data_IF_122819008222
#
_entry.id   IF_122819008222
#
_cell.length_a   1.000
_cell.length_b   1.000
_cell.length_c   1.000
_cell.angle_alpha   90.00
_cell.angle_beta   90.00
_cell.angle_gamma   90.00
#
_symmetry.space_group_name_H-M   'P 1'
#
loop_
_entity.id
_entity.type
_entity.pdbx_description
1 polymer ?
#
# COMPACT_ATOMS: atom_id res chain seq x y z
N UNK A 1 13.49 42.28 -15.28
CA UNK A 1 12.09 41.29 -16.54
C UNK A 1 12.67 40.57 -17.28
N UNK A 2 13.38 40.14 -17.51
CA UNK A 2 14.72 39.06 -18.25
C UNK A 2 15.35 37.63 -17.54
N UNK A 3 15.53 38.00 -16.35
CA UNK A 3 15.82 37.10 -14.86
C UNK A 3 15.03 36.14 -14.65
N UNK A 4 13.36 37.15 -14.39
CA UNK A 4 12.47 36.60 -13.99
C UNK A 4 11.47 35.44 -14.72
N UNK A 5 11.59 35.78 -16.56
CA UNK A 5 11.16 35.11 -17.11
C UNK A 5 11.91 33.77 -17.29
N UNK A 6 12.89 33.86 -17.37
CA UNK A 6 14.05 32.39 -17.41
C UNK A 6 13.74 31.47 -16.36
N UNK A 7 13.74 32.40 -14.74
CA UNK A 7 13.27 31.43 -13.93
C UNK A 7 11.64 31.28 -13.57
N UNK A 8 10.64 31.53 -14.26
CA UNK A 8 9.50 31.21 -15.02
C UNK A 8 9.54 29.94 -15.60
N UNK A 9 10.68 30.28 -17.01
CA UNK A 9 10.09 29.27 -18.04
C UNK A 9 11.51 27.80 -18.01
N UNK A 10 12.25 27.91 -16.30
CA UNK A 10 12.99 26.91 -15.92
C UNK A 10 12.00 25.73 -15.16
N UNK A 11 11.52 26.82 -14.54
CA UNK A 11 10.55 26.22 -13.16
C UNK A 11 9.19 25.15 -14.28
N UNK A 12 8.59 25.84 -15.02
CA UNK A 12 7.86 25.78 -15.93
C UNK A 12 8.07 24.14 -17.00
N UNK A 13 9.19 23.99 -17.18
CA UNK A 13 10.34 22.97 -17.71
C UNK A 13 10.21 21.78 -17.08
N UNK A 14 10.69 22.64 -15.22
CA UNK A 14 11.03 21.36 -14.34
C UNK A 14 9.35 20.63 -14.39
N UNK A 15 8.67 21.54 -14.31
CA UNK A 15 7.04 21.20 -13.84
C UNK A 15 6.25 19.76 -15.29
N UNK A 16 7.00 19.97 -16.41
CA UNK A 16 6.64 19.27 -17.52
C UNK A 16 7.73 18.15 -17.52
N UNK A 17 8.44 17.52 -16.70
CA UNK A 17 9.47 16.42 -16.44
C UNK A 17 9.05 15.57 -15.51
N UNK A 18 7.99 16.00 -14.97
CA UNK A 18 7.49 15.21 -14.19
C UNK A 18 6.25 14.15 -14.33
N UNK A 19 5.97 14.11 -15.75
CA UNK A 19 4.89 13.32 -15.93
C UNK A 19 5.41 11.84 -16.09
N UNK A 20 6.22 11.35 -15.63
CA UNK A 20 6.77 9.96 -15.89
C UNK A 20 4.98 8.94 -16.45
N UNK A 21 5.13 8.76 -17.80
CA UNK A 21 4.53 7.66 -17.99
C UNK A 21 4.78 6.19 -16.73
N UNK A 22 3.92 6.15 -15.78
CA UNK A 22 3.70 4.60 -15.07
C UNK A 22 4.00 4.15 -16.20
N UNK A 23 4.09 2.92 -15.68
CA UNK A 23 4.53 1.56 -16.90
C UNK A 23 2.84 1.20 -16.84
N UNK A 24 2.27 1.02 -17.91
CA UNK A 24 1.14 1.47 -18.25
C UNK A 24 1.07 0.01 -19.49
N UNK A 25 0.81 -0.95 -18.40
CA UNK A 25 0.49 -2.24 -18.97
C UNK A 25 -0.95 -1.97 -19.36
N UNK A 26 -0.86 -2.03 -20.58
CA UNK A 26 -2.75 -1.82 -21.21
C UNK A 26 -2.97 -3.08 -21.54
N UNK A 27 -3.99 -3.86 -21.38
CA UNK A 27 -4.21 -5.07 -21.69
C UNK A 27 -4.73 -5.05 -23.70
N UNK A 28 -4.98 -5.89 -24.22
CA UNK A 28 -5.11 -5.91 -25.71
C UNK A 28 -7.13 -6.01 -25.99
N UNK A 29 -7.56 -5.76 -24.88
CA UNK A 29 -9.12 -5.43 -24.86
C UNK A 29 -9.62 -4.22 -24.18
N UNK A 30 -10.62 -3.82 -24.54
CA UNK A 30 -11.31 -2.35 -24.12
C UNK A 30 -12.67 -2.88 -23.17
N UNK A 31 -12.28 -1.84 -21.81
CA UNK A 31 -12.84 -2.20 -20.58
C UNK A 31 -13.41 -0.88 -20.62
N UNK A 32 -15.04 -1.41 -20.81
CA UNK A 32 -16.38 -0.47 -21.04
C UNK A 32 -16.76 0.57 -19.54
N UNK A 33 -16.37 -0.32 -18.70
CA UNK A 33 -16.83 -0.11 -17.10
C UNK A 33 -15.77 1.62 -17.29
N UNK A 34 -16.92 2.13 -15.98
CA UNK A 34 -16.75 3.35 -15.93
C UNK A 34 -15.09 3.87 -14.95
N UNK A 35 -15.54 2.78 -13.63
CA UNK A 35 -14.32 2.65 -13.31
C UNK A 35 -13.47 1.66 -12.80
N UNK A 36 -12.22 1.48 -13.04
CA UNK A 36 -11.37 -0.24 -12.79
C UNK A 36 -10.13 0.06 -11.89
N UNK A 37 -10.23 -0.70 -10.84
CA UNK A 37 -9.04 -0.85 -9.87
C UNK A 37 -8.54 -2.84 -9.97
N UNK A 38 -7.39 -2.82 -10.53
CA UNK A 38 -6.51 -4.69 -10.27
C UNK A 38 -5.18 -4.11 -9.82
N UNK A 39 -4.90 -4.83 -8.88
CA UNK A 39 -3.93 -5.02 -8.30
C UNK A 39 -3.62 -6.73 -7.86
N UNK A 40 -2.35 -6.73 -7.35
CA UNK A 40 -1.89 -8.05 -7.36
C UNK A 40 -1.38 -7.35 -5.74
N UNK A 41 -2.38 -8.63 -4.63
CA UNK A 41 -1.77 -8.36 -3.53
C UNK A 41 -0.60 -8.88 -2.44
N UNK A 42 -0.04 -10.08 -3.48
CA UNK A 42 1.51 -10.25 -3.04
C UNK A 42 2.62 -9.11 -3.12
N UNK A 43 2.68 -8.09 -4.21
CA UNK A 43 3.35 -7.33 -4.52
C UNK A 43 2.70 -5.99 -3.97
N UNK A 44 1.45 -5.63 -3.84
CA UNK A 44 1.06 -4.48 -4.25
C UNK A 44 0.83 -3.45 -5.58
N UNK A 45 1.42 -4.22 -6.39
CA UNK A 45 1.26 -3.37 -7.85
C UNK A 45 -0.24 -3.42 -8.34
N UNK A 46 -0.23 -2.41 -8.95
CA UNK A 46 -1.56 -1.88 -9.26
C UNK A 46 -0.94 -2.08 -10.86
N UNK A 47 -1.95 -3.03 -11.52
CA UNK A 47 -1.63 -3.61 -12.78
C UNK A 47 -2.38 -3.03 -13.95
N UNK A 48 -3.66 -2.89 -13.72
CA UNK A 48 -4.98 -1.90 -14.43
C UNK A 48 -5.46 -0.56 -13.67
N UNK A 49 -5.43 0.42 -14.09
CA UNK A 49 -6.30 1.58 -13.25
C UNK A 49 -7.30 2.08 -14.27
N UNK A 50 -8.23 2.34 -14.04
CA UNK A 50 -9.25 3.38 -15.07
C UNK A 50 -10.35 4.09 -14.27
N UNK A 51 -10.28 5.45 -14.08
CA UNK A 51 -10.90 6.03 -13.39
C UNK A 51 -10.87 5.64 -11.75
N UNK A 52 -9.76 5.73 -11.17
CA UNK A 52 -10.16 4.50 -10.18
C UNK A 52 -10.47 5.84 -8.37
N UNK A 53 -10.08 7.09 -9.23
CA UNK A 53 -10.61 7.94 -7.77
C UNK A 53 -11.03 8.66 -8.06
N UNK A 54 -12.27 8.46 -9.22
CA UNK A 54 -13.31 9.40 -9.73
C UNK A 54 -14.76 8.45 -8.56
N UNK A 55 -15.35 9.33 -8.01
CA UNK A 55 -16.86 9.62 -6.65
C UNK A 55 -17.60 8.49 -7.93
N UNK A 56 -17.94 7.46 -7.26
CA UNK A 56 -19.38 6.68 -7.96
C UNK A 56 -20.41 6.18 -6.81
N UNK A 57 -21.35 5.80 -7.60
CA UNK A 57 -21.90 5.03 -6.70
C UNK A 57 -22.33 3.64 -6.58
N UNK A 58 -21.66 3.30 -5.08
CA UNK A 58 -21.18 2.00 -5.43
C UNK A 58 -22.12 0.88 -4.83
N UNK A 59 -23.81 1.15 -4.93
CA UNK A 59 -24.73 0.33 -4.53
C UNK A 59 -24.33 -0.65 -3.25
N UNK A 60 -24.82 -1.69 -3.74
CA UNK A 60 -25.11 -2.86 -2.40
C UNK A 60 -23.04 -3.41 -2.35
N UNK A 61 -22.08 -2.70 -2.98
CA UNK A 61 -20.82 -3.09 -2.57
C UNK A 61 -20.66 -2.18 -0.79
N UNK A 62 -21.70 -0.77 -0.83
CA UNK A 62 -21.96 -0.65 0.75
C UNK A 62 -21.52 -1.48 1.55
N UNK A 63 -22.77 -2.50 1.55
CA UNK A 63 -22.46 -3.83 2.48
C UNK A 63 -21.34 -4.36 3.03
N UNK A 64 -20.02 -4.14 2.39
CA UNK A 64 -18.82 -4.50 2.89
C UNK A 64 -18.58 -3.78 4.01
N UNK A 65 -18.43 -2.20 4.14
CA UNK A 65 -18.27 -1.42 5.66
C UNK A 65 -19.18 -1.86 6.25
N UNK A 66 -20.67 -2.09 5.96
CA UNK A 66 -21.48 -2.25 7.09
C UNK A 66 -20.99 -3.98 7.51
N UNK A 67 -20.89 -4.78 6.79
CA UNK A 67 -19.98 -5.96 7.40
C UNK A 67 -18.88 -6.08 8.58
N UNK A 68 -17.98 -4.81 8.25
CA UNK A 68 -16.71 -4.58 8.90
C UNK A 68 -16.76 -4.10 10.30
N UNK A 69 -17.95 -3.02 10.39
CA UNK A 69 -18.55 -2.78 11.43
C UNK A 69 -19.42 -3.93 12.52
N UNK A 70 -19.99 -4.82 11.81
CA UNK A 70 -20.43 -6.31 12.37
C UNK A 70 -19.98 -6.86 13.23
N UNK A 71 -18.39 -7.14 12.41
CA UNK A 71 -17.24 -7.82 12.71
C UNK A 71 -16.31 -7.47 13.84
N UNK A 72 -16.24 -5.80 13.48
CA UNK A 72 -15.54 -5.49 14.62
C UNK A 72 -16.10 -5.24 16.09
N UNK A 73 -17.20 -5.02 15.96
CA UNK A 73 -17.95 -4.48 17.32
C UNK A 73 -19.06 -6.06 18.06
N UNK A 74 -19.28 -6.69 17.26
CA UNK A 74 -19.93 -8.11 17.72
C UNK A 74 -19.21 -9.38 17.69
N UNK A 75 -18.36 -9.56 19.02
CA UNK A 75 -17.51 -10.82 19.38
C UNK A 75 -17.61 -11.89 19.15
N UNK A 76 -19.39 -12.44 19.34
CA UNK A 76 -19.98 -13.57 19.64
C UNK A 76 -21.16 -13.58 18.37
N UNK A 77 -21.05 -13.60 16.98
CA UNK A 77 -22.27 -13.82 15.95
C UNK A 77 -23.21 -14.86 16.41
N UNK A 78 -22.76 -15.36 17.36
CA UNK A 78 -24.27 -16.66 17.82
C UNK A 78 -24.94 -16.09 18.53
N UNK A 79 -24.25 -15.55 19.92
CA UNK A 79 -24.86 -15.55 21.17
C UNK A 79 -26.40 -14.50 21.09
N UNK A 80 -25.81 -13.71 20.17
CA UNK A 80 -27.98 -12.45 19.92
C UNK A 80 -28.28 -13.35 18.79
N UNK A 81 -29.89 -13.34 18.77
CA UNK A 81 -30.78 -13.28 17.71
C UNK A 81 -32.02 -12.09 17.80
N UNK A 82 -32.02 -11.82 16.15
CA UNK A 82 -32.43 -10.54 16.48
C UNK A 82 -33.79 -10.52 15.65
N UNK A 83 -34.88 -9.51 15.83
CA UNK A 83 -35.99 -9.58 15.32
C UNK A 83 -36.04 -8.93 14.01
N UNK A 84 -36.40 -9.44 12.98
CA UNK A 84 -37.28 -8.21 12.11
C UNK A 84 -38.15 -7.44 12.02
N UNK A 85 -37.70 -6.32 12.60
CA UNK A 85 -39.17 -5.30 12.85
C UNK A 85 -39.96 -4.54 11.49
N UNK A 86 -41.17 -4.61 11.52
CA UNK A 86 -41.61 -4.17 10.45
C UNK A 86 -41.69 -2.74 9.75
N UNK A 87 -41.06 -1.36 11.25
CA UNK A 87 -40.75 -0.42 10.16
C UNK A 87 -39.28 -0.56 9.43
N UNK A 88 -38.37 -1.25 9.69
CA UNK A 88 -37.59 -1.74 8.32
C UNK A 88 -38.38 -2.26 7.13
N UNK A 89 -39.24 -3.10 7.37
CA UNK A 89 -39.54 -3.25 6.07
C UNK A 89 -40.65 -2.33 5.25
N UNK A 90 -41.23 -1.25 6.20
CA UNK A 90 -41.73 -0.20 5.90
C UNK A 90 -40.76 0.78 4.75
N UNK A 91 -39.46 1.01 5.56
CA UNK A 91 -38.85 1.95 5.05
C UNK A 91 -38.38 1.19 3.85
N UNK A 92 -38.25 0.27 3.39
CA UNK A 92 -37.71 -0.77 2.35
C UNK A 92 -38.77 -0.86 1.16
N UNK A 93 -40.23 -0.75 1.70
CA UNK A 93 -41.29 -0.92 0.90
C UNK A 93 -41.29 0.17 -0.60
N UNK A 94 -41.80 -0.17 -1.57
CA UNK A 94 -41.50 0.42 -2.96
C UNK A 94 -40.19 1.04 -3.31
N UNK A 95 -39.12 0.12 -2.59
CA UNK A 95 -37.73 0.68 -2.86
C UNK A 95 -37.23 -0.52 -3.93
N UNK A 96 -35.99 0.31 -4.63
CA UNK A 96 -35.80 -1.39 -5.56
C UNK A 96 -34.31 -2.06 -4.69
N UNK A 97 -35.05 -2.55 -3.53
CA UNK A 97 -34.05 -3.02 -2.68
C UNK A 97 -34.10 -4.59 -2.98
N UNK A 98 -33.14 -5.17 -3.15
CA UNK A 98 -33.22 -6.97 -2.91
C UNK A 98 -32.95 -6.80 -1.58
N UNK A 99 -33.71 -8.19 -1.51
CA UNK A 99 -34.33 -8.81 -0.07
C UNK A 99 -33.38 -9.62 0.13
N UNK A 100 -33.15 -10.67 1.25
CA UNK A 100 -32.91 -11.81 1.69
C UNK A 100 -34.06 -12.96 2.10
N UNK A 101 -35.09 -12.77 1.79
CA UNK A 101 -36.27 -13.30 2.02
C UNK A 101 -37.21 -13.53 3.52
N UNK A 102 -36.53 -12.59 4.28
CA UNK A 102 -37.01 -12.20 6.07
C UNK A 102 -38.19 -11.68 5.86
N UNK A 103 -39.03 -12.57 7.12
CA UNK A 103 -40.23 -12.25 6.89
C UNK A 103 -40.65 -11.36 8.86
N UNK A 104 -41.33 -10.19 8.88
CA UNK A 104 -41.65 -9.49 9.94
C UNK A 104 -41.66 -10.40 11.31
N UNK A 105 -40.88 -10.07 11.81
CA UNK A 105 -40.86 -10.77 13.72
C UNK A 105 -39.92 -12.10 13.32
N UNK A 106 -39.22 -12.57 12.21
CA UNK A 106 -38.18 -13.56 12.38
C UNK A 106 -36.97 -12.90 12.94
N UNK A 107 -36.64 -14.23 13.89
CA UNK A 107 -35.40 -14.23 14.30
C UNK A 107 -34.29 -14.84 14.02
N UNK A 108 -32.90 -13.91 13.57
CA UNK A 108 -31.59 -14.63 13.00
C UNK A 108 -30.81 -14.27 14.02
N UNK A 109 -29.82 -14.76 13.98
CA UNK A 109 -28.25 -14.66 14.48
C UNK A 109 -27.69 -13.30 13.97
N UNK A 110 -26.60 -12.82 14.69
CA UNK A 110 -25.86 -11.47 13.67
C UNK A 110 -24.97 -12.48 12.62
N UNK A 111 -24.69 -14.08 13.15
CA UNK A 111 -23.57 -14.87 11.47
C UNK A 111 -25.45 -14.77 10.74
N UNK A 112 -26.41 -15.22 10.80
CA UNK A 112 -27.20 -15.48 9.75
C UNK A 112 -27.38 -14.43 8.68
N UNK A 113 -27.78 -13.50 9.58
CA UNK A 113 -28.15 -11.71 9.09
C UNK A 113 -26.79 -11.17 8.26
N UNK A 114 -25.48 -11.97 8.95
CA UNK A 114 -24.62 -11.24 7.84
C UNK A 114 -23.95 -11.73 7.02
N UNK A 115 -24.52 -13.74 6.68
CA UNK A 115 -24.45 -14.67 5.78
C UNK A 115 -25.45 -13.38 4.21
N UNK A 116 -26.76 -13.39 4.87
CA UNK A 116 -27.99 -12.32 4.09
C UNK A 116 -27.71 -11.27 3.55
N UNK A 117 -26.66 -10.16 4.37
CA UNK A 117 -26.42 -9.57 3.89
C UNK A 117 -25.46 -9.26 2.72
N UNK A 118 -24.56 -10.46 2.77
CA UNK A 118 -23.11 -10.42 1.87
C UNK A 118 -23.72 -11.46 0.78
N UNK A 119 -24.25 -12.65 1.17
CA UNK A 119 -24.45 -13.55 -0.09
C UNK A 119 -25.76 -13.14 -1.08
N UNK A 120 -26.99 -13.22 -0.37
CA UNK A 120 -28.41 -13.04 -1.03
C UNK A 120 -28.52 -11.17 -1.31
N UNK A 121 -26.83 -10.55 -0.63
CA UNK A 121 -27.32 -9.03 -0.54
C UNK A 121 -28.58 -8.04 0.19
N UNK A 122 -29.17 -8.98 1.07
CA UNK A 122 -30.50 -8.55 2.02
C UNK A 122 -30.06 -6.97 2.34
N UNK A 123 -31.11 -6.21 1.90
CA UNK A 123 -31.31 -4.77 2.71
C UNK A 123 -31.98 -4.62 3.74
N UNK A 124 -32.64 -5.86 3.98
CA UNK A 124 -33.59 -5.95 5.55
C UNK A 124 -32.14 -6.45 6.48
N UNK A 125 -31.39 -6.95 6.12
CA UNK A 125 -30.47 -7.98 7.08
C UNK A 125 -29.34 -6.55 6.97
N UNK A 126 -29.00 -5.87 6.41
CA UNK A 126 -28.02 -4.93 6.19
C UNK A 126 -28.48 -3.95 7.25
N UNK A 127 -29.81 -3.57 6.84
CA UNK A 127 -30.45 -2.55 8.47
C UNK A 127 -30.13 -3.07 9.69
N UNK A 128 -30.84 -4.55 9.73
CA UNK A 128 -31.11 -4.85 11.44
C UNK A 128 -29.62 -4.80 11.88
N UNK A 129 -28.66 -5.53 10.90
CA UNK A 129 -27.15 -5.23 11.22
C UNK A 129 -26.62 -3.93 11.88
N UNK A 130 -27.32 -3.03 10.92
CA UNK A 130 -26.94 -1.38 10.93
C UNK A 130 -27.33 -1.33 12.51
N UNK A 131 -28.57 -1.32 12.93
CA UNK A 131 -29.41 -0.81 14.09
C UNK A 131 -28.86 -1.62 15.34
N UNK A 132 -28.69 -2.88 15.27
CA UNK A 132 -28.59 -3.55 16.40
C UNK A 132 -26.92 -3.03 17.02
N UNK A 133 -25.85 -3.14 15.57
CA UNK A 133 -24.55 -2.31 15.78
C UNK A 133 -24.31 -0.87 16.27
N UNK A 134 -25.41 -0.15 15.98
CA UNK A 134 -25.57 1.63 15.92
C UNK A 134 -25.85 1.41 17.18
N UNK A 135 -26.91 0.54 17.98
CA UNK A 135 -27.38 0.53 19.69
C UNK A 135 -26.86 0.34 20.52
N UNK A 136 -25.45 -0.09 20.09
CA UNK A 136 -24.18 -0.86 21.14
C UNK A 136 -24.93 -2.24 21.81
N UNK A 137 -25.61 -3.02 20.92
CA UNK A 137 -25.94 -4.24 20.91
C UNK A 137 -27.54 -4.35 21.23
N UNK A 138 -28.22 -3.68 21.65
CA UNK A 138 -29.44 -3.70 21.53
C UNK A 138 -30.83 -4.31 20.95
N UNK A 139 -31.20 -5.48 21.15
CA UNK A 139 -32.19 -5.98 20.09
C UNK A 139 -33.84 -5.21 19.46
N UNK A 140 -33.58 -4.60 20.47
CA UNK A 140 -34.66 -2.88 20.12
C UNK A 140 -34.51 -1.64 19.80
N UNK A 141 -33.57 -1.69 18.50
CA UNK A 141 -33.35 -0.77 17.98
C UNK A 141 -33.98 0.20 17.63
N UNK A 142 -33.98 1.31 17.22
CA UNK A 142 -34.65 2.57 16.33
C UNK A 142 -33.83 2.85 15.13
N UNK A 143 -35.03 3.44 14.31
CA UNK A 143 -34.07 4.48 12.84
C UNK A 143 -33.10 5.59 13.32
N UNK A 144 -33.28 6.05 14.33
CA UNK A 144 -31.81 6.77 15.08
C UNK A 144 -30.61 5.83 15.23
N UNK A 145 -30.66 4.25 15.45
CA UNK A 145 -29.57 3.38 15.94
C UNK A 145 -28.75 3.33 14.69
N UNK A 146 -29.55 3.55 13.30
CA UNK A 146 -29.25 3.07 12.17
C UNK A 146 -28.68 4.78 11.19
N UNK A 147 -28.72 6.09 12.18
CA UNK A 147 -28.31 7.03 11.75
C UNK A 147 -26.55 6.70 12.38
N UNK A 148 -26.91 6.05 13.59
CA UNK A 148 -25.06 6.26 14.35
C UNK A 148 -24.22 5.37 13.71
N UNK A 149 -25.15 4.56 13.29
CA UNK A 149 -24.41 3.32 12.33
C UNK A 149 -23.80 4.12 11.57
N UNK A 150 -24.41 4.71 10.39
CA UNK A 150 -23.94 5.65 9.41
C UNK A 150 -22.97 6.60 9.91
N UNK A 151 -22.93 6.94 10.47
CA UNK A 151 -21.92 7.74 11.61
C UNK A 151 -20.62 7.36 11.43
N UNK A 152 -20.74 6.11 11.91
CA UNK A 152 -19.73 4.95 12.18
C UNK A 152 -19.45 4.53 11.24
N UNK A 153 -19.66 4.25 10.14
CA UNK A 153 -19.25 3.46 8.68
C UNK A 153 -18.12 4.93 8.15
N UNK A 154 -19.05 6.36 7.97
CA UNK A 154 -17.70 7.45 7.82
C UNK A 154 -16.63 7.10 8.43
N UNK A 155 -16.58 7.09 9.62
CA UNK A 155 -15.70 7.78 10.57
C UNK A 155 -14.53 6.12 10.34
N UNK A 156 -15.64 5.11 10.33
CA UNK A 156 -14.66 4.07 9.79
C UNK A 156 -13.61 3.82 8.44
N UNK A 157 -14.32 5.01 7.46
CA UNK A 157 -13.81 5.28 5.75
C UNK A 157 -12.75 5.77 5.91
N UNK A 158 -12.88 7.01 6.82
CA UNK A 158 -11.61 8.14 7.16
C UNK A 158 -10.86 7.29 7.83
N UNK A 159 -10.94 6.82 8.57
CA UNK A 159 -10.01 6.16 9.62
C UNK A 159 -8.80 5.26 8.32
N UNK A 160 -9.72 4.36 7.61
CA UNK A 160 -9.38 3.94 6.45
C UNK A 160 -8.35 4.84 5.55
N UNK A 161 -8.33 5.76 5.17
CA UNK A 161 -7.61 6.58 4.62
C UNK A 161 -8.39 7.02 3.01
N UNK A 162 -10.23 6.20 3.33
CA UNK A 162 -10.99 6.49 2.08
C UNK A 162 -11.31 7.73 2.10
N UNK A 163 -10.95 8.96 1.66
CA UNK A 163 -11.25 10.30 1.30
C UNK A 163 -12.46 10.62 0.44
N UNK A 164 -12.81 9.74 -0.53
CA UNK A 164 -13.20 9.65 -1.87
C UNK A 164 -14.45 8.84 -1.04
N UNK A 165 -15.11 8.80 -0.36
CA UNK A 165 -16.36 7.65 0.38
C UNK A 165 -16.85 8.52 1.08
N UNK A 166 -18.51 8.66 0.93
CA UNK A 166 -19.46 9.07 2.11
C UNK A 166 -20.58 8.06 2.08
N UNK A 167 -21.23 7.64 2.90
CA UNK A 167 -22.35 6.42 3.28
C UNK A 167 -23.67 7.49 3.88
N UNK A 168 -24.78 7.44 3.49
CA UNK A 168 -25.87 7.80 3.97
C UNK A 168 -26.81 6.85 4.42
N UNK A 169 -26.39 5.44 4.01
CA UNK A 169 -27.32 4.48 4.72
C UNK A 169 -26.31 2.89 4.47
N UNK A 170 -26.66 1.71 5.28
CA UNK A 170 -25.23 0.79 5.22
C UNK A 170 -26.53 -0.12 4.23
N UNK A 171 -26.80 0.25 2.90
CA UNK A 171 -27.69 -1.31 2.35
C UNK A 171 -26.84 -0.87 0.98
N UNK A 172 -26.61 0.79 0.26
CA UNK A 172 -26.45 1.15 -0.48
C UNK A 172 -27.49 1.29 -2.18
N UNK A 173 -28.72 1.49 -1.05
CA UNK A 173 -29.45 2.38 -1.87
C UNK A 173 -29.46 3.90 -2.18
N UNK A 174 -29.74 4.05 -3.31
CA UNK A 174 -29.25 5.21 -3.87
C UNK A 174 -29.47 6.45 -2.92
N UNK A 175 -28.78 7.29 -3.21
CA UNK A 175 -29.01 8.69 -2.69
C UNK A 175 -27.69 9.78 -3.44
N UNK A 176 -27.89 10.98 -3.41
CA UNK A 176 -26.48 11.96 -4.29
C UNK A 176 -25.63 12.07 -3.82
N UNK A 177 -25.26 12.10 -2.37
CA UNK A 177 -24.54 11.85 -1.24
C UNK A 177 -24.04 10.27 -0.81
N UNK A 178 -24.02 9.85 -1.34
CA UNK A 178 -23.82 8.27 -1.09
C UNK A 178 -23.11 7.80 -2.23
N UNK A 179 -21.96 7.90 -2.17
CA UNK A 179 -20.21 7.24 -2.99
C UNK A 179 -19.18 7.18 -2.24
N UNK A 180 -18.52 6.39 -3.44
CA UNK A 180 -17.16 5.78 -3.14
C UNK A 180 -16.13 5.89 -4.59
N UNK A 181 -15.01 5.34 -4.37
CA UNK A 181 -14.30 5.66 -5.97
C UNK A 181 -14.03 3.96 -5.24
N UNK A 182 -13.60 3.26 -6.63
CA UNK A 182 -12.52 2.13 -6.91
C UNK A 182 -11.63 1.44 -6.15
N UNK A 183 -10.76 2.75 -5.82
CA UNK A 183 -9.79 2.65 -5.16
C UNK A 183 -9.79 2.62 -3.09
N UNK A 184 -11.00 3.46 -3.14
CA UNK A 184 -11.55 3.10 -1.84
C UNK A 184 -12.55 2.02 -1.55
N UNK A 185 -12.70 1.77 -2.12
CA UNK A 185 -13.74 0.05 -2.19
C UNK A 185 -13.42 -0.74 -2.05
N UNK A 186 -11.56 -1.14 -3.02
CA UNK A 186 -10.21 -1.87 -2.96
C UNK A 186 -9.43 -1.74 -1.47
N UNK A 187 -9.34 -0.77 -0.91
CA UNK A 187 -8.78 -0.42 0.26
C UNK A 187 -9.46 -0.95 1.56
N UNK A 188 -11.14 -0.88 1.64
CA UNK A 188 -12.37 -1.49 2.38
C UNK A 188 -12.29 -3.06 2.16
N UNK A 189 -12.45 -3.44 0.74
CA UNK A 189 -12.37 -4.67 0.30
C UNK A 189 -11.37 -5.53 0.94
N UNK A 190 -10.04 -5.52 0.70
CA UNK A 190 -8.76 -6.13 1.17
C UNK A 190 -8.73 -5.79 2.61
N UNK A 191 -9.42 -4.95 3.40
CA UNK A 191 -9.68 -5.24 4.87
C UNK A 191 -10.51 -5.59 5.40
N UNK A 192 -11.62 -6.02 4.59
CA UNK A 192 -12.85 -7.04 5.11
C UNK A 192 -11.90 -8.22 4.75
N UNK A 193 -11.24 -8.77 3.76
CA UNK A 193 -10.51 -10.14 3.47
C UNK A 193 -9.48 -10.44 4.39
N UNK A 194 -9.37 -9.70 5.08
CA UNK A 194 -8.39 -10.18 6.10
C UNK A 194 -8.66 -11.01 7.67
N UNK A 195 -10.67 -10.20 7.78
CA UNK A 195 -11.08 -11.21 8.84
C UNK A 195 -11.25 -12.80 7.94
N UNK A 196 -11.19 -14.00 8.82
CA UNK A 196 -11.48 -15.30 8.06
C UNK A 196 -13.03 -15.20 8.15
N UNK A 197 -13.69 -14.54 9.02
CA UNK A 197 -15.34 -14.67 8.64
C UNK A 197 -15.78 -14.31 7.58
N UNK A 198 -15.45 -12.54 7.33
CA UNK A 198 -15.89 -12.36 6.17
C UNK A 198 -15.35 -13.21 4.99
N UNK A 199 -14.37 -13.53 4.93
CA UNK A 199 -13.49 -14.40 3.57
C UNK A 199 -14.36 -15.40 3.37
N UNK A 200 -14.74 -15.84 4.97
CA UNK A 200 -15.69 -17.26 4.60
C UNK A 200 -17.12 -17.37 4.33
N UNK A 201 -17.77 -15.82 4.70
CA UNK A 201 -18.79 -16.17 3.74
C UNK A 201 -19.57 -15.87 2.48
N UNK A 202 -17.86 -14.91 2.07
CA UNK A 202 -18.57 -14.12 0.73
C UNK A 202 -17.70 -15.13 -0.47
N UNK A 203 -16.80 -16.77 -0.03
CA UNK A 203 -16.97 -17.40 -1.10
C UNK A 203 -17.52 -18.32 -1.35
N UNK A 204 -18.96 -18.25 -0.89
CA UNK A 204 -20.24 -19.13 -0.85
C UNK A 204 -21.13 -18.42 -2.13
N UNK A 205 -21.34 -19.49 -2.95
CA UNK A 205 -22.44 -19.44 -3.71
C UNK A 205 -23.95 -19.52 -3.49
N UNK A 206 -23.43 -20.40 -2.28
CA UNK A 206 -25.31 -20.90 -2.09
C UNK A 206 -25.06 -21.56 -0.71
N UNK A 207 -25.81 -20.68 0.24
CA UNK A 207 -25.79 -21.00 1.84
C UNK A 207 -26.80 -21.87 2.99
N UNK A 208 -27.73 -22.46 3.28
CA UNK A 208 -28.57 -22.75 3.70
C UNK A 208 -28.37 -21.90 5.34
N UNK A 209 -29.07 -21.14 6.02
CA UNK A 209 -28.78 -20.35 7.26
C UNK A 209 -29.61 -21.48 7.96
N UNK A 210 -30.38 -22.15 7.96
CA UNK A 210 -31.05 -23.29 9.03
C UNK A 210 -32.24 -22.75 9.27
N UNK A 211 -33.01 -23.82 9.84
CA UNK A 211 -34.60 -22.95 10.69
C UNK A 211 -34.69 -22.22 11.36
N UNK A 212 -35.43 -21.09 11.33
CA UNK A 212 -36.14 -19.98 12.15
C UNK A 212 -37.14 -20.05 12.73
N UNK A 213 -37.79 -19.25 13.72
CA UNK A 213 -38.87 -19.16 14.31
C UNK A 213 -40.01 -18.97 12.82
N UNK A 214 -39.69 -18.40 11.34
CA UNK A 214 -40.09 -18.29 10.29
C UNK A 214 -40.69 -19.53 9.09
N UNK A 215 -38.86 -19.96 8.98
CA UNK A 215 -39.24 -20.51 8.09
C UNK A 215 -38.39 -22.05 8.43
N UNK A 216 -38.32 -23.28 8.00
CA UNK A 216 -38.12 -24.67 8.17
C UNK A 216 -36.54 -24.52 7.77
N UNK A 217 -36.42 -24.06 6.58
CA UNK A 217 -34.94 -24.10 6.15
C UNK A 217 -34.61 -22.73 4.96
N UNK A 218 -33.77 -21.28 5.32
CA UNK A 218 -33.39 -20.23 4.52
C UNK A 218 -32.54 -20.39 4.14
N UNK A 219 -32.88 -20.60 2.73
CA UNK A 219 -31.44 -20.62 1.53
C UNK A 219 -31.36 -19.37 1.43
N UNK A 220 -30.07 -18.52 0.64
CA UNK A 220 -29.18 -17.39 0.45
C UNK A 220 -28.25 -17.80 -0.77
N UNK A 221 -28.91 -17.43 -1.82
CA UNK A 221 -28.21 -17.40 -3.02
C UNK A 221 -26.92 -16.54 -3.47
N UNK A 222 -25.72 -16.33 -4.16
CA UNK A 222 -25.08 -15.56 -3.97
C UNK A 222 -25.28 -14.77 -5.15
N UNK A 223 -25.26 -13.33 -5.67
CA UNK A 223 -25.30 -12.58 -6.51
C UNK A 223 -24.15 -12.52 -7.09
N UNK A 224 -23.75 -12.94 -6.75
CA UNK A 224 -21.94 -12.93 -7.67
C UNK A 224 -21.94 -14.38 -8.64
N UNK A 225 -21.89 -14.03 -9.60
CA UNK A 225 -22.42 -15.56 -10.61
C UNK A 225 -20.87 -16.18 -11.02
N UNK A 226 -19.84 -15.32 -11.01
CA UNK A 226 -18.97 -16.00 -10.98
C UNK A 226 -18.32 -17.11 -10.31
N UNK A 227 -19.15 -17.48 -9.08
CA UNK A 227 -18.78 -18.18 -8.20
C UNK A 227 -19.92 -19.75 -8.19
N UNK A 228 -20.63 -19.59 -9.12
CA UNK A 228 -21.88 -20.65 -9.32
C UNK A 228 -21.07 -21.31 -11.06
N UNK A 229 -20.58 -22.80 -10.61
CA UNK A 229 -20.01 -23.83 -11.88
C UNK A 229 -21.23 -23.51 -13.40
N UNK A 230 -22.14 -23.62 -12.89
CA UNK A 230 -23.23 -23.55 -13.87
C UNK A 230 -23.33 -22.65 -14.85
N UNK A 231 -22.70 -21.31 -14.32
CA UNK A 231 -22.96 -19.62 -14.82
C UNK A 231 -21.90 -19.88 -15.89
N UNK A 232 -22.41 -18.98 -17.43
CA UNK A 232 -21.71 -18.45 -18.22
C UNK A 232 -20.29 -17.53 -18.13
N UNK A 233 -20.53 -17.06 -16.89
CA UNK A 233 -19.57 -16.19 -16.03
C UNK A 233 -18.51 -16.84 -15.17
N UNK A 234 -18.74 -18.26 -15.02
CA UNK A 234 -17.98 -19.24 -14.22
C UNK A 234 -16.75 -18.41 -14.38
N UNK A 235 -15.95 -18.56 -13.08
CA UNK A 235 -14.37 -18.43 -13.18
C UNK A 235 -13.86 -19.18 -12.18
N UNK A 236 -13.01 -20.59 -12.67
CA UNK A 236 -12.80 -21.06 -11.20
C UNK A 236 -11.74 -19.89 -10.08
N UNK A 237 -10.46 -19.74 -10.38
CA UNK A 237 -9.76 -18.41 -9.26
C UNK A 237 -10.74 -17.75 -8.31
N UNK A 238 -11.99 -17.27 -8.71
CA UNK A 238 -12.99 -16.19 -8.19
C UNK A 238 -13.34 -16.76 -6.88
N UNK A 239 -12.73 -16.09 -5.36
CA UNK A 239 -12.97 -16.44 -3.90
C UNK A 239 -13.91 -15.52 -3.07
N UNK A 240 -14.80 -14.60 -3.86
CA UNK A 240 -15.55 -13.53 -3.68
C UNK A 240 -15.54 -12.70 -4.67
N UNK A 241 -16.28 -11.44 -3.90
CA UNK A 241 -16.53 -10.57 -2.84
C UNK A 241 -18.05 -10.36 -2.25
N UNK A 242 -18.30 -9.22 -3.19
CA UNK A 242 -19.25 -8.32 -3.30
C UNK A 242 -19.74 -7.88 -5.10
N UNK A 243 -21.20 -7.49 -4.48
CA UNK A 243 -21.72 -7.09 -6.29
C UNK A 243 -22.57 -6.06 -5.54
N UNK A 244 -22.76 -5.10 -6.64
CA UNK A 244 -24.07 -4.19 -6.49
C UNK A 244 -24.39 -3.33 -7.87
N UNK A 245 -25.68 -3.24 -7.60
CA UNK A 245 -26.36 -2.73 -9.14
C UNK A 245 -27.67 -1.94 -8.54
N UNK A 246 -27.79 -0.25 -9.17
CA UNK A 246 -28.76 0.50 -8.84
C UNK A 246 -28.74 0.62 -10.12
N UNK A 247 -29.98 1.80 -10.51
CA UNK A 247 -30.03 2.14 -12.25
C UNK A 247 -28.77 3.33 -12.30
N UNK A 248 -28.62 4.12 -11.57
CA UNK A 248 -27.33 5.17 -11.39
C UNK A 248 -26.10 4.50 -11.28
N UNK A 249 -25.85 3.36 -10.51
CA UNK A 249 -24.54 2.50 -10.41
C UNK A 249 -24.02 1.85 -11.42
N UNK A 250 -24.89 1.56 -12.32
CA UNK A 250 -24.95 0.35 -13.04
C UNK A 250 -24.23 -1.14 -12.55
N UNK A 251 -24.23 -2.40 -13.29
CA UNK A 251 -23.47 -3.00 -12.53
C UNK A 251 -21.93 -2.85 -12.24
N UNK A 252 -21.79 -3.28 -10.71
CA UNK A 252 -20.49 -2.92 -9.98
C UNK A 252 -19.98 -4.77 -9.35
N UNK A 253 -18.89 -5.02 -9.22
CA UNK A 253 -18.44 -6.11 -8.61
C UNK A 253 -16.89 -5.40 -7.84
N UNK A 254 -16.68 -6.07 -6.60
CA UNK A 254 -15.22 -6.38 -6.06
C UNK A 254 -15.19 -8.07 -5.93
N UNK A 255 -14.38 -8.45 -6.22
CA UNK A 255 -13.75 -9.81 -6.47
C UNK A 255 -12.41 -9.72 -6.44
N UNK A 256 -11.99 -11.17 -5.38
CA UNK A 256 -10.27 -11.68 -5.43
C UNK A 256 -10.48 -12.76 -6.30
N UNK A 257 -8.68 -12.85 -6.66
CA UNK A 257 -8.87 -14.82 -7.75
C UNK A 257 -7.70 -14.87 -7.10
N UNK A 258 -7.45 -16.09 -6.80
CA UNK A 258 -6.40 -17.11 -6.35
C UNK A 258 -6.12 -17.88 -7.89
N UNK A 259 -4.89 -17.90 -8.22
CA UNK A 259 -4.60 -19.30 -8.42
C UNK A 259 -2.54 -19.45 -8.38
N UNK A 260 -2.69 -20.64 -7.81
CA UNK A 260 -1.04 -21.23 -7.40
C UNK A 260 -0.61 -20.02 -5.92
N UNK A 261 0.05 -19.42 -6.32
CA UNK A 261 1.17 -18.61 -5.66
C UNK A 261 0.44 -16.62 -6.23
N UNK A 262 -0.32 -16.79 -6.49
CA UNK A 262 -0.83 -15.61 -7.41
C UNK A 262 -2.03 -14.69 -6.70
N UNK A 263 -2.34 -13.98 -6.02
CA UNK A 263 -3.50 -13.20 -5.69
C UNK A 263 -3.79 -11.91 -5.97
N UNK A 264 -5.03 -11.91 -7.03
CA UNK A 264 -5.36 -10.42 -7.28
C UNK A 264 -6.97 -9.91 -6.69
N UNK A 265 -6.28 -8.42 -6.77
CA UNK A 265 -8.19 -7.76 -6.01
C UNK A 265 -8.51 -7.00 -7.38
N UNK A 266 -9.70 -6.94 -7.43
CA UNK A 266 -10.59 -6.18 -8.70
C UNK A 266 -11.60 -6.24 -8.05
N UNK A 267 -11.79 -4.51 -8.41
CA UNK A 267 -12.78 -3.60 -8.21
C UNK A 267 -13.08 -2.97 -9.81
N UNK A 268 -14.60 -3.28 -10.01
CA UNK A 268 -15.27 -2.95 -11.21
C UNK A 268 -16.28 -1.77 -10.96
N UNK A 269 -17.03 -0.74 -11.35
CA UNK A 269 -17.85 -0.11 -11.48
C UNK A 269 -18.08 0.64 -12.24
N UNK A 270 -19.49 0.64 -12.47
CA UNK A 270 -20.30 1.25 -14.06
C UNK A 270 -20.47 0.54 -14.91
N UNK A 271 -20.06 -0.64 -15.04
CA UNK A 271 -20.30 -1.48 -16.04
C UNK A 271 -21.71 -1.64 -16.57
N UNK A 272 -21.47 -1.16 -18.45
CA UNK A 272 -23.14 -0.59 -18.79
C UNK A 272 -24.00 -1.98 -18.94
N UNK A 273 -25.09 -1.96 -18.53
CA UNK A 273 -26.59 -3.40 -18.67
C UNK A 273 -27.14 -2.75 -20.17
N UNK A 274 -27.00 -3.87 -20.76
CA UNK A 274 -27.39 -4.06 -22.28
C UNK A 274 -27.88 -5.24 -22.44
N UNK A 275 -29.35 -4.75 -23.27
CA UNK A 275 -29.89 -6.13 -23.39
C UNK A 275 -29.02 -7.82 -24.07
N UNK A 276 -28.23 -7.26 -24.82
CA UNK A 276 -27.21 -8.05 -25.00
C UNK A 276 -26.69 -8.64 -23.88
N UNK A 277 -25.97 -7.93 -23.30
CA UNK A 277 -25.04 -8.74 -22.39
C UNK A 277 -25.28 -7.56 -20.44
N UNK A 278 -26.29 -8.07 -19.83
CA UNK A 278 -26.62 -7.69 -18.61
C UNK A 278 -25.61 -7.75 -17.77
N UNK A 279 -24.27 -8.22 -17.70
CA UNK A 279 -23.47 -8.88 -16.95
C UNK A 279 -22.18 -8.13 -17.07
N UNK A 280 -22.09 -7.43 -17.81
CA UNK A 280 -20.86 -6.84 -17.90
C UNK A 280 -19.35 -6.45 -17.66
N UNK A 281 -19.72 -6.35 -16.47
CA UNK A 281 -18.94 -6.65 -14.93
C UNK A 281 -18.11 -7.97 -14.72
N UNK A 282 -18.86 -9.09 -14.68
CA UNK A 282 -18.13 -9.91 -14.73
C UNK A 282 -17.41 -10.55 -15.78
N UNK A 283 -17.80 -10.21 -17.26
CA UNK A 283 -17.11 -10.44 -18.74
C UNK A 283 -15.96 -9.50 -18.13
N UNK A 284 -15.36 -8.42 -17.76
CA UNK A 284 -14.70 -7.50 -17.94
C UNK A 284 -13.22 -7.92 -16.54
N UNK A 285 -14.20 -8.01 -15.35
CA UNK A 285 -13.30 -9.30 -14.73
C UNK A 285 -12.78 -10.25 -14.75
N UNK A 286 -13.15 -11.34 -15.54
CA UNK A 286 -12.43 -12.29 -15.53
C UNK A 286 -11.54 -11.88 -17.24
N UNK A 287 -11.99 -10.98 -17.70
CA UNK A 287 -10.60 -10.78 -18.88
C UNK A 287 -9.57 -10.19 -18.01
N UNK A 288 -9.77 -9.45 -16.96
CA UNK A 288 -8.39 -8.20 -16.36
C UNK A 288 -7.96 -9.79 -15.87
N UNK A 289 -8.26 -10.22 -15.28
CA UNK A 289 -7.75 -11.43 -14.05
C UNK A 289 -7.25 -12.46 -15.37
N UNK A 290 -7.75 -12.75 -16.16
CA UNK A 290 -6.88 -13.98 -17.12
C UNK A 290 -5.56 -12.99 -17.70
N UNK A 291 -5.65 -11.46 -18.33
CA UNK A 291 -4.61 -10.96 -18.80
C UNK A 291 -3.70 -10.67 -18.00
N UNK A 292 -4.21 -10.48 -16.14
CA UNK A 292 -2.69 -10.50 -15.08
C UNK A 292 -2.39 -11.83 -14.69
N UNK A 293 -2.83 -13.35 -14.81
CA UNK A 293 -2.47 -14.55 -14.69
C UNK A 293 -1.70 -14.61 -15.90
N UNK A 294 -2.38 -14.27 -16.99
CA UNK A 294 -1.69 -14.82 -18.21
C UNK A 294 -0.15 -13.52 -18.74
N UNK A 295 -0.13 -13.07 -18.42
CA UNK A 295 1.04 -12.11 -18.36
C UNK A 295 1.73 -11.70 -17.57
N UNK A 296 2.15 -11.90 -16.42
CA UNK A 296 2.49 -11.33 -15.47
C UNK A 296 3.41 -12.29 -14.80
N UNK A 297 4.23 -12.39 -14.32
CA UNK A 297 5.48 -13.84 -13.02
C UNK A 297 5.71 -12.97 -12.62
N UNK A 298 5.84 -13.87 -11.17
CA UNK A 298 6.84 -13.05 -10.13
C UNK A 298 8.35 -13.59 -10.76
N UNK A 299 9.40 -12.71 -10.63
CA UNK A 299 10.76 -12.77 -11.28
C UNK A 299 11.77 -12.61 -9.88
N UNK A 300 12.27 -13.60 -9.86
CA UNK A 300 13.90 -13.23 -8.64
C UNK A 300 14.88 -12.15 -9.69
N UNK A 301 14.55 -11.08 -9.19
CA UNK A 301 15.56 -10.06 -10.27
C UNK A 301 17.37 -10.14 -9.58
N UNK A 302 17.73 -10.21 -7.94
CA UNK A 302 18.75 -10.63 -7.38
C UNK A 302 18.37 -11.54 -6.28
N UNK A 303 19.39 -12.59 -5.91
CA UNK A 303 19.09 -13.45 -4.75
C UNK A 303 19.61 -12.84 -3.63
N UNK A 304 19.70 -13.79 -2.63
CA UNK A 304 20.55 -13.11 -0.78
C UNK A 304 21.64 -13.52 -0.83
N UNK A 305 22.55 -12.38 -1.19
CA UNK A 305 23.94 -12.66 -0.92
C UNK A 305 25.19 -11.94 -2.35
N UNK A 306 24.24 -12.31 -2.95
CA UNK A 306 24.48 -11.53 -4.36
C UNK A 306 25.13 -10.04 -4.14
N UNK A 307 26.58 -9.70 -4.79
CA UNK A 307 27.54 -8.85 -4.19
C UNK A 307 27.02 -7.47 -5.03
N UNK A 308 26.67 -6.57 -4.70
CA UNK A 308 26.10 -5.47 -5.69
C UNK A 308 27.39 -4.01 -5.27
N UNK A 309 27.72 -3.92 -4.47
CA UNK A 309 28.85 -2.89 -4.02
C UNK A 309 30.12 -3.11 -3.11
N UNK A 310 31.15 -2.42 -3.05
CA UNK A 310 32.16 -2.32 -1.73
C UNK A 310 32.25 -0.76 -1.49
N UNK A 311 32.46 -0.80 -0.44
CA UNK A 311 32.38 0.50 0.61
C UNK A 311 34.08 0.74 1.41
N UNK A 312 35.18 1.43 1.57
CA UNK A 312 35.97 1.48 1.92
C UNK A 312 36.02 1.56 3.73
N UNK A 313 36.20 0.61 4.34
CA UNK A 313 35.91 0.63 5.72
C UNK A 313 37.48 1.45 6.46
N UNK A 314 36.82 2.46 7.28
CA UNK A 314 38.41 3.31 8.04
C UNK A 314 38.73 2.51 9.26
N UNK A 315 40.07 2.38 9.86
CA UNK A 315 40.37 1.90 11.13
C UNK A 315 40.21 0.47 11.63
N UNK A 316 40.10 -0.35 10.11
CA UNK A 316 40.00 -1.97 10.87
C UNK A 316 41.07 -2.24 10.54
N UNK A 317 41.02 -3.49 11.18
CA UNK A 317 42.18 -4.39 11.46
C UNK A 317 42.25 -5.69 10.17
N UNK A 318 41.31 -5.97 10.44
CA UNK A 318 41.07 -6.78 9.10
C UNK A 318 41.05 -7.35 7.55
N UNK A 319 41.10 -5.58 7.12
CA UNK A 319 41.31 -5.51 5.71
C UNK A 319 40.10 -3.42 5.20
N UNK A 320 40.36 -3.50 4.17
CA UNK A 320 39.97 -2.07 3.36
C UNK A 320 38.76 -1.71 3.13
N UNK A 321 38.37 -2.79 2.50
CA UNK A 321 37.07 -2.55 1.48
C UNK A 321 35.78 -3.66 2.36
N UNK A 322 34.69 -3.20 2.79
CA UNK A 322 33.42 -4.25 2.72
C UNK A 322 33.01 -4.83 1.58
N UNK A 323 32.73 -5.72 1.14
CA UNK A 323 31.84 -6.17 -0.04
C UNK A 323 30.41 -6.03 0.29
N UNK A 324 29.62 -5.81 -0.09
CA UNK A 324 27.95 -5.45 0.19
C UNK A 324 27.13 -6.60 -0.74
N UNK A 325 26.33 -7.57 0.00
CA UNK A 325 25.31 -7.99 -0.71
C UNK A 325 24.22 -7.76 -0.34
N UNK A 326 23.14 -8.50 -1.27
CA UNK A 326 21.56 -8.17 -1.02
C UNK A 326 21.55 -8.68 0.00
N UNK A 327 20.39 -8.82 1.48
CA UNK A 327 20.19 -8.71 2.40
C UNK A 327 19.07 -9.53 2.14
N UNK A 328 18.16 -10.11 1.31
CA UNK A 328 17.33 -10.87 1.00
C UNK A 328 17.02 -11.18 -0.46
N UNK A 329 16.11 -11.72 -1.09
CA UNK A 329 15.68 -11.90 -2.40
C UNK A 329 15.14 -11.35 -2.96
N UNK A 330 15.10 -10.43 -4.16
CA UNK A 330 14.22 -9.37 -4.15
C UNK A 330 13.25 -9.82 -5.91
N UNK A 331 12.18 -10.37 -5.13
CA UNK A 331 11.09 -10.63 -6.09
C UNK A 331 10.39 -9.49 -6.64
N UNK A 332 10.21 -9.58 -7.86
CA UNK A 332 9.16 -8.43 -8.47
C UNK A 332 7.95 -8.87 -9.52
N UNK A 333 7.01 -8.49 -9.58
CA UNK A 333 5.72 -8.95 -10.34
C UNK A 333 6.12 -8.53 -11.89
N UNK A 334 6.49 -8.80 -12.50
CA UNK A 334 6.97 -8.23 -13.78
C UNK A 334 5.92 -8.74 -15.32
N UNK A 335 5.92 -8.04 -15.96
CA UNK A 335 5.50 -8.67 -17.50
C UNK A 335 6.27 -9.57 -18.33
N UNK A 336 5.63 -10.43 -18.41
CA UNK A 336 6.42 -11.71 -19.23
C UNK A 336 7.54 -11.28 -20.42
N UNK A 337 6.75 -10.24 -20.98
CA UNK A 337 7.86 -9.93 -22.30
C UNK A 337 8.76 -9.03 -21.93
N UNK A 338 9.26 -8.32 -20.60
CA UNK A 338 10.43 -7.52 -19.85
C UNK A 338 11.66 -8.32 -19.67
N UNK A 339 12.28 -8.18 -20.51
CA UNK A 339 14.16 -8.82 -20.50
C UNK A 339 14.70 -8.08 -18.76
N UNK A 340 14.92 -9.09 -18.31
CA UNK A 340 15.47 -8.74 -16.98
C UNK A 340 16.86 -7.81 -17.47
N UNK A 341 17.06 -7.94 -18.22
CA UNK A 341 19.01 -7.09 -18.74
C UNK A 341 18.30 -5.73 -18.80
N UNK A 342 17.11 -5.08 -18.99
CA UNK A 342 16.97 -3.72 -18.69
C UNK A 342 16.59 -3.51 -17.76
N UNK A 343 16.04 -4.11 -16.55
CA UNK A 343 16.99 -3.58 -15.18
C UNK A 343 17.66 -3.40 -14.63
N UNK A 344 18.14 -2.15 -14.15
CA UNK A 344 19.26 -1.65 -13.63
C UNK A 344 19.33 -1.23 -12.45
N UNK A 345 20.90 -0.96 -11.83
CA UNK A 345 21.02 -1.36 -10.35
C UNK A 345 21.93 0.01 -9.81
N UNK A 346 21.23 0.59 -9.17
CA UNK A 346 22.17 1.80 -8.65
C UNK A 346 22.47 1.65 -7.14
N UNK A 347 23.44 1.55 -6.66
CA UNK A 347 23.99 1.37 -5.38
C UNK A 347 24.20 3.07 -4.20
N UNK A 348 22.84 3.11 -3.31
CA UNK A 348 23.32 4.34 -2.68
C UNK A 348 23.83 4.05 -1.55
N UNK A 349 25.33 4.49 -1.35
CA UNK A 349 26.57 3.91 -0.06
C UNK A 349 27.05 4.77 0.00
N UNK A 350 27.43 5.02 1.16
CA UNK A 350 28.62 5.94 1.94
C UNK A 350 29.84 5.89 1.50
N UNK A 351 30.11 7.36 1.11
CA UNK A 351 32.26 7.12 0.83
C UNK A 351 32.99 6.01 1.71
N UNK A 352 32.67 5.93 3.26
CA UNK A 352 33.28 4.84 3.57
C UNK A 352 32.64 4.52 5.26
N UNK A 353 32.84 3.64 5.71
CA UNK A 353 32.36 3.07 7.04
C UNK A 353 33.45 3.10 8.21
N UNK A 354 33.12 3.40 9.12
CA UNK A 354 33.92 3.21 10.47
C UNK A 354 33.53 1.66 11.11
N UNK A 355 35.24 1.28 11.30
CA UNK A 355 34.98 -0.25 12.30
C UNK A 355 34.88 -0.02 13.51
N UNK A 356 34.04 -0.66 14.26
CA UNK A 356 33.40 -1.76 13.95
C UNK A 356 32.46 -1.94 13.21
N UNK A 357 32.12 -3.48 11.98
CA UNK A 357 30.94 -3.15 10.77
C UNK A 357 30.87 -5.12 11.41
N UNK A 358 29.57 -5.52 11.56
CA UNK A 358 29.26 -6.51 12.03
C UNK A 358 28.62 -7.43 10.22
N UNK A 359 28.89 -8.41 10.08
CA UNK A 359 28.54 -9.43 8.91
C UNK A 359 26.61 -8.80 9.40
N UNK A 360 26.05 -8.56 8.00
CA UNK A 360 24.83 -8.46 7.82
C UNK A 360 24.39 -7.30 8.65
N UNK A 361 24.88 -5.98 8.62
CA UNK A 361 24.60 -5.13 9.10
C UNK A 361 24.03 -3.55 8.05
N UNK A 362 23.56 -3.32 7.61
CA UNK A 362 22.93 -2.22 6.64
C UNK A 362 23.76 -1.37 6.61
N UNK A 363 24.43 -1.00 5.24
CA UNK A 363 25.43 -0.54 4.66
C UNK A 363 24.98 0.73 4.09
N UNK A 364 23.84 0.22 3.02
CA UNK A 364 23.35 1.36 1.75
C UNK A 364 22.35 0.33 1.49
N UNK A 365 21.78 1.35 0.77
CA UNK A 365 20.56 0.62 -0.33
C UNK A 365 20.69 0.59 -1.70
N UNK A 366 20.09 -0.42 -2.42
CA UNK A 366 20.00 -0.90 -4.10
C UNK A 366 18.79 -0.29 -4.45
N UNK A 367 19.03 0.31 -5.11
CA UNK A 367 17.91 0.88 -6.36
C UNK A 367 17.86 0.09 -6.98
N UNK A 368 16.23 -0.17 -7.62
CA UNK A 368 16.04 -0.91 -8.59
C UNK A 368 15.55 -0.87 -9.42
N UNK A 369 15.44 -0.38 -10.76
CA UNK A 369 15.12 1.08 -11.87
C UNK A 369 14.63 -0.01 -13.39
N UNK A 370 13.72 0.25 -13.39
CA UNK A 370 13.43 -0.10 -15.24
C UNK A 370 12.84 1.10 -16.03
N UNK A 371 13.39 0.96 -17.16
CA UNK A 371 12.75 1.96 -17.83
C UNK A 371 12.64 3.68 -17.55
N UNK A 372 13.70 3.75 -16.27
CA UNK A 372 13.87 4.73 -15.48
C UNK A 372 13.03 5.20 -14.56
N UNK A 373 12.06 4.33 -14.07
CA UNK A 373 11.14 4.09 -12.54
C UNK A 373 12.03 3.36 -11.97
N UNK A 374 12.08 3.67 -10.89
CA UNK A 374 12.11 3.08 -9.72
C UNK A 374 11.23 1.89 -9.00
N UNK A 375 11.14 0.51 -9.27
CA UNK A 375 10.61 -0.45 -9.01
C UNK A 375 10.41 -1.10 -7.78
N UNK A 376 11.96 -0.56 -6.77
CA UNK A 376 11.78 -1.38 -5.69
C UNK A 376 13.33 -0.76 -5.03
N UNK A 377 13.55 -1.32 -3.98
CA UNK A 377 14.83 -0.97 -3.54
C UNK A 377 14.80 -2.54 -2.43
N UNK A 378 16.30 -2.55 -1.91
CA UNK A 378 17.09 -3.42 -1.05
C UNK A 378 18.23 -3.27 -0.23
N UNK A 379 18.20 -3.82 0.36
CA UNK A 379 19.20 -2.96 1.71
C UNK A 379 20.81 -4.10 1.41
N UNK A 380 21.21 -3.33 1.19
CA UNK A 380 23.14 -3.88 1.10
C UNK A 380 23.93 -3.66 2.41
N UNK A 381 24.34 -5.14 2.57
CA UNK A 381 24.62 -5.46 4.31
C UNK A 381 26.25 -6.16 3.91
N UNK A 382 26.74 -6.00 4.95
CA UNK A 382 28.16 -6.27 4.86
C UNK A 382 28.44 -7.89 4.97
N UNK A 383 29.32 -8.46 4.51
CA UNK A 383 29.57 -10.17 4.06
C UNK A 383 30.46 -10.77 5.13
N UNK A 384 31.07 -9.53 5.66
CA UNK A 384 31.71 -10.45 6.53
C UNK A 384 32.32 -9.35 8.06
N UNK A 385 32.53 -9.53 9.20
CA UNK A 385 33.04 -8.63 10.50
C UNK A 385 34.18 -7.77 10.09
N UNK A 386 34.50 -6.82 10.12
CA UNK A 386 35.26 -6.09 10.07
C UNK A 386 35.78 -5.44 11.83
N UNK A 387 36.88 -5.78 12.22
CA UNK A 387 36.83 -5.09 14.15
C UNK A 387 38.18 -3.77 13.69
N UNK A 388 37.63 -3.43 15.16
CA UNK A 388 38.22 -2.11 15.62
C UNK A 388 39.45 -2.33 15.43
N UNK A 389 40.95 -1.61 14.92
CA UNK A 389 42.19 -1.58 15.07
C UNK A 389 42.15 0.03 15.71
N UNK A 390 42.44 0.17 17.46
CA UNK A 390 42.99 1.12 18.12
C UNK A 390 43.92 1.86 16.94
N UNK A 391 45.08 1.48 17.25
CA UNK A 391 45.97 1.39 16.60
C UNK A 391 45.77 2.39 15.29
N UNK A 392 45.14 1.62 14.13
CA UNK A 392 44.89 2.82 13.19
C UNK A 392 43.60 4.32 13.44
N UNK A 393 42.57 3.93 14.62
CA UNK A 393 41.76 4.79 14.83
C UNK A 393 42.76 5.92 15.45
N UNK A 394 43.63 5.91 16.36
CA UNK A 394 44.66 6.77 16.84
C UNK A 394 45.26 7.52 15.88
N UNK A 395 46.65 6.87 14.72
CA UNK A 395 47.04 7.16 13.82
C UNK A 395 46.05 7.88 13.08
N UNK A 396 44.94 7.54 12.57
CA UNK A 396 44.37 8.17 11.66
C UNK A 396 43.41 9.64 12.24
N UNK A 397 43.04 9.49 13.80
CA UNK A 397 42.22 10.66 14.58
C UNK A 397 43.68 11.48 14.55
N UNK A 398 45.06 11.48 15.16
CA UNK A 398 46.68 12.39 14.82
C UNK A 398 46.16 13.17 13.57
N UNK A 399 45.97 12.18 12.35
CA UNK A 399 45.91 13.03 10.95
C UNK A 399 44.83 14.06 10.50
N UNK A 400 43.89 13.53 11.38
CA UNK A 400 42.71 14.67 11.40
C UNK A 400 42.87 15.88 11.72
N UNK A 401 43.45 15.57 13.34
CA UNK A 401 43.73 16.40 14.11
C UNK A 401 44.98 17.92 13.11
N UNK A 402 45.64 16.73 12.39
CA UNK A 402 46.69 17.68 12.27
C UNK A 402 46.53 18.07 10.99
N UNK A 403 45.48 17.76 10.11
CA UNK A 403 45.11 18.36 8.56
C UNK A 403 44.26 19.17 9.13
N UNK A 404 43.26 20.12 10.42
CA UNK A 404 42.84 20.55 10.75
C UNK A 404 42.90 21.74 10.51
N UNK A 405 42.55 22.88 9.77
CA UNK A 405 42.72 24.33 9.81
C UNK A 405 43.37 24.84 10.85
N UNK A 406 42.70 24.59 12.19
CA UNK A 406 43.38 25.22 13.31
C UNK A 406 44.83 24.77 13.87
N UNK A 407 45.26 23.32 13.31
CA UNK A 407 46.32 23.00 13.75
C UNK A 407 47.42 23.13 12.44
N UNK A 408 47.39 23.51 11.29
CA UNK A 408 47.71 24.28 9.85
C UNK A 408 48.07 25.65 10.85
N UNK A 409 47.38 26.44 11.21
CA UNK A 409 47.58 27.80 11.85
C UNK A 409 48.09 27.58 12.89
N UNK A 410 47.94 27.10 13.90
CA UNK A 410 49.62 26.39 15.24
C UNK A 410 50.25 26.57 13.94
N UNK A 411 50.84 25.64 13.61
CA UNK A 411 51.87 25.13 12.59
C UNK A 411 52.76 26.23 12.19
N UNK A 412 52.13 26.76 10.95
CA UNK A 412 52.57 28.80 10.71
C UNK A 412 53.04 29.40 11.91
N UNK A 413 52.03 29.36 12.90
CA UNK A 413 52.72 30.44 14.20
C UNK A 413 54.00 30.03 14.61
N UNK A 414 54.15 28.53 15.12
CA UNK A 414 55.55 28.17 15.38
C UNK A 414 56.51 28.13 14.29
N UNK A 415 56.37 27.77 12.99
CA UNK A 415 57.39 28.05 12.17
C UNK A 415 57.59 29.53 12.04
N UNK A 416 56.82 30.44 12.07
CA UNK A 416 57.48 32.00 12.41
C UNK A 416 57.97 32.42 13.35
N UNK A 417 57.64 31.61 14.75
CA UNK A 417 58.21 32.16 16.04
C UNK A 417 59.70 31.33 16.13
N UNK A 418 59.65 30.17 15.33
CA UNK A 418 61.32 29.54 15.31
C UNK A 418 62.03 30.56 14.10
N UNK A 419 61.89 30.80 13.06
CA UNK A 419 62.14 32.20 11.75
C UNK A 419 62.32 33.37 12.94
N UNK A 420 61.74 33.63 13.48
CA UNK A 420 61.89 34.99 14.55
C UNK A 420 63.17 34.73 15.16
N UNK A 421 63.12 33.42 16.16
CA UNK A 421 64.18 33.37 16.63
C UNK A 421 65.22 33.17 16.30
N UNK A 422 65.65 32.47 14.84
CA UNK A 422 66.89 32.59 14.13
C UNK A 422 67.19 34.16 13.71
N UNK A 423 65.91 34.44 13.36
CA UNK A 423 66.73 36.37 12.88
C UNK A 423 67.32 37.03 14.15
N UNK A 424 65.89 36.95 15.63
CA UNK A 424 66.61 37.78 16.71
C UNK A 424 68.20 36.87 17.04
N UNK A 425 68.59 35.58 16.86
CA UNK A 425 69.79 35.23 17.49
C UNK A 425 71.27 35.79 16.53
N UNK A 426 70.50 35.71 15.09
CA UNK A 426 71.48 36.45 14.37
C UNK A 426 71.68 37.70 14.39
N UNK A 427 71.49 38.68 14.09
CA UNK A 427 71.29 40.14 14.83
C UNK A 427 71.90 40.29 16.49
N UNK A 428 71.85 39.70 16.89
CA UNK A 428 71.96 39.54 18.75
C UNK A 428 73.43 39.30 18.02
N UNK A 429 74.08 37.96 18.42
CA UNK A 429 75.50 37.73 17.95
C UNK A 429 76.31 38.26 16.77
N UNK A 430 75.77 38.88 15.77
CA UNK A 430 75.81 40.20 15.26
C UNK A 430 76.57 41.77 15.86
N UNK A 431 75.68 41.86 16.82
CA UNK A 431 75.30 43.12 17.48
C UNK A 431 77.30 42.19 19.03
N UNK A 432 77.01 41.43 19.18
CA UNK A 432 78.10 41.24 20.31
C UNK A 432 79.41 40.93 19.69
N UNK A 433 79.46 40.47 18.35
CA UNK A 433 80.79 40.47 17.46
C UNK A 433 81.47 42.15 17.17
N UNK A 434 80.34 42.97 16.87
CA UNK A 434 80.55 44.33 16.69
C UNK A 434 80.92 45.13 18.13
N UNK A 435 80.94 44.90 18.95
CA UNK A 435 80.91 45.36 20.20
C UNK A 435 82.39 44.46 20.77
N UNK A 436 82.76 43.55 20.35
CA UNK A 436 83.76 42.28 20.87
C UNK A 436 85.00 43.28 19.81
N UNK A 437 84.73 43.86 18.62
CA UNK A 437 85.56 44.50 17.84
C UNK A 437 86.17 46.08 17.82
N UNK A 438 85.06 46.45 18.55
CA UNK A 438 85.05 48.21 19.21
C UNK A 438 86.01 48.27 20.32
N UNK A 439 86.01 47.26 21.01
CA UNK A 439 86.74 47.28 22.46
C UNK A 439 88.09 46.90 22.33
N UNK A 440 88.96 46.41 20.87
CA UNK A 440 90.24 46.04 20.60
C UNK A 440 90.71 46.74 20.13
N UNK A 441 90.65 48.38 20.07
CA UNK A 441 91.21 49.49 19.14
C UNK A 441 91.05 50.66 20.12
N UNK A 442 91.22 50.41 21.25
CA UNK A 442 91.65 51.36 22.57
C UNK A 442 93.07 50.64 23.12
#
# INVERSE_FOLDING_TARGET
MRRWLCGLLALLLAATLFCCPALAYEPDFTVSSQAVYLENLDTGLVLYEKNASQRMYPASLTKIMTAILVLENVPDLDAASVAYPLWIQNMLYGTDASLGGLIVGERLTIRQLLYSALVQSGNESAMILAGYVGSGGNEDFMPRDITRFVEMMNDKAKALGCTGTHFTNPTGLHHQDHYSTAYDLAVMGKYAMKNATFAEVVKNYAVNLGATNKHDELWQYSTNKMLYPSSPYYYAPIVGVKTGSTDEAGRCVISQAEDGNYHYFCVVMGAPVTAAEPYQNFIETRQLYRWAFQNFSLRTLLEQGELMAEVPVKYSGDGKLAKLAVSADVVKLLQDEISLDSVLYSAEVPEWVEAPVAAGDKVGTLHIMLMGEEIGTADLVATQDFSLSWIRKAIGTIGELLSSPLAKVLFAVVVLAVVGYIIYMVRHNRKKRRRKYSNRNY
#
